data_IF_874300186548
#
_entry.id   IF_874300186548
#
_cell.length_a   1.000
_cell.length_b   1.000
_cell.length_c   1.000
_cell.angle_alpha   90.00
_cell.angle_beta   90.00
_cell.angle_gamma   90.00
#
_symmetry.space_group_name_H-M   'P 1'
#
loop_
_entity.id
_entity.type
_entity.pdbx_description
1 polymer ?
#
# COMPACT_ATOMS: atom_id res chain seq x y z
N UNK A 1 -16.66 -15.89 2.81
CA UNK A 1 -16.10 -15.79 1.47
C UNK A 1 -14.83 -15.19 1.06
N UNK A 2 -13.50 -15.89 0.88
CA UNK A 2 -12.25 -15.11 0.26
C UNK A 2 -11.71 -15.64 -1.13
N UNK A 3 -12.69 -15.65 -1.92
CA UNK A 3 -12.42 -15.23 -3.14
C UNK A 3 -11.18 -14.58 -3.57
N UNK A 4 -9.98 -15.14 -4.32
CA UNK A 4 -9.10 -14.34 -4.44
C UNK A 4 -9.72 -13.45 -5.61
N UNK A 5 -9.96 -13.94 -6.80
CA UNK A 5 -10.35 -13.43 -7.77
C UNK A 5 -11.41 -12.15 -7.93
N UNK A 6 -11.93 -11.87 -6.70
CA UNK A 6 -13.19 -10.79 -6.53
C UNK A 6 -12.41 -9.76 -5.43
N UNK A 7 -12.11 -8.49 -5.86
CA UNK A 7 -11.98 -7.60 -5.38
C UNK A 7 -12.87 -6.85 -4.31
N UNK A 8 -14.05 -6.22 -5.33
CA UNK A 8 -15.16 -5.73 -4.59
C UNK A 8 -16.34 -6.33 -4.62
N UNK A 9 -16.84 -6.18 -3.69
CA UNK A 9 -18.38 -6.74 -3.62
C UNK A 9 -19.60 -5.44 -3.55
N UNK A 10 -20.68 -5.30 -4.35
CA UNK A 10 -21.57 -3.94 -4.32
C UNK A 10 -22.54 -4.82 -4.40
N UNK A 11 -23.84 -4.24 -3.15
CA UNK A 11 -24.97 -4.83 -3.59
C UNK A 11 -26.04 -3.48 -3.69
N UNK A 12 -26.99 -3.54 -4.58
CA UNK A 12 -27.78 -2.70 -4.69
C UNK A 12 -29.21 -3.45 -4.55
N UNK A 13 -30.25 -2.88 -3.21
CA UNK A 13 -31.53 -2.95 -2.67
C UNK A 13 -32.17 -1.96 -2.07
N UNK A 14 -33.39 -2.00 -3.00
CA UNK A 14 -34.59 -1.37 -3.01
C UNK A 14 -35.35 -1.56 -1.69
N UNK A 15 -35.34 -2.67 -1.61
CA UNK A 15 -36.23 -3.38 -0.16
C UNK A 15 -35.28 -2.80 1.25
N UNK A 16 -36.60 -2.69 2.16
CA UNK A 16 -35.69 -2.17 3.40
C UNK A 16 -35.42 -3.35 4.16
N UNK A 17 -35.10 -4.59 3.84
CA UNK A 17 -34.76 -5.56 4.48
C UNK A 17 -33.74 -5.60 5.56
N UNK A 18 -34.10 -6.11 7.36
CA UNK A 18 -34.10 -5.65 8.32
C UNK A 18 -32.29 -6.30 8.65
N UNK A 19 -31.54 -6.76 7.57
CA UNK A 19 -30.21 -7.29 7.82
C UNK A 19 -28.82 -6.76 6.78
N UNK A 20 -29.01 -5.13 7.33
CA UNK A 20 -27.54 -4.57 7.02
C UNK A 20 -26.53 -4.85 7.16
N UNK A 21 -26.04 -6.13 8.32
CA UNK A 21 -25.19 -6.50 9.31
C UNK A 21 -23.73 -7.25 8.58
N UNK A 22 -24.63 -7.44 7.60
CA UNK A 22 -23.15 -7.88 7.33
C UNK A 22 -21.85 -7.63 6.61
N UNK A 23 -22.64 -6.39 5.79
CA UNK A 23 -21.01 -5.28 5.58
C UNK A 23 -20.20 -5.29 6.96
N UNK A 24 -20.59 -5.25 8.15
CA UNK A 24 -19.03 -5.59 8.92
C UNK A 24 -18.55 -7.40 9.38
N UNK A 25 -19.45 -7.74 8.41
CA UNK A 25 -18.97 -9.58 8.79
C UNK A 25 -17.73 -9.58 7.35
N UNK A 26 -18.30 -9.05 6.01
CA UNK A 26 -17.24 -9.36 4.96
C UNK A 26 -16.35 -7.98 4.41
N UNK A 27 -15.02 -8.20 4.51
CA UNK A 27 -14.15 -6.80 4.23
C UNK A 27 -14.28 -6.70 2.50
N UNK A 28 -14.48 -7.43 1.88
CA UNK A 28 -14.94 -7.40 0.30
C UNK A 28 -16.08 -6.34 0.05
N UNK A 29 -17.44 -6.61 0.71
CA UNK A 29 -18.64 -5.83 0.65
C UNK A 29 -18.11 -4.44 1.35
N UNK A 30 -17.86 -3.43 -0.30
CA UNK A 30 -17.55 -2.44 -0.12
C UNK A 30 -18.89 -1.32 0.12
N UNK A 31 -20.39 -1.85 0.27
CA UNK A 31 -21.69 -1.11 0.77
C UNK A 31 -22.52 -1.61 0.13
N UNK A 32 -23.85 -1.59 0.56
CA UNK A 32 -25.38 -1.79 0.20
C UNK A 32 -25.93 -0.44 -0.49
N UNK A 33 -26.05 -0.21 -1.41
CA UNK A 33 -27.06 0.59 -1.56
C UNK A 33 -28.62 0.79 -2.22
N UNK A 34 -29.31 2.05 -1.33
CA UNK A 34 -30.52 1.79 -2.11
C UNK A 34 -30.90 2.89 -3.46
N UNK A 35 -29.95 3.39 -3.94
CA UNK A 35 -30.01 4.40 -5.37
C UNK A 35 -29.45 4.05 -5.75
N UNK A 36 -29.19 4.24 -7.30
CA UNK A 36 -28.11 4.27 -8.04
C UNK A 36 -27.27 5.29 -8.21
N UNK A 37 -26.93 6.45 -7.78
CA UNK A 37 -26.21 7.29 -7.73
C UNK A 37 -24.91 7.11 -6.98
N UNK A 38 -25.45 6.93 -5.69
CA UNK A 38 -24.84 6.33 -4.57
C UNK A 38 -23.36 5.07 -4.43
N UNK A 39 -24.27 4.07 -6.05
CA UNK A 39 -23.53 2.83 -5.97
C UNK A 39 -22.91 3.20 -7.21
N UNK A 40 -23.14 4.13 -8.37
CA UNK A 40 -21.98 4.60 -9.25
C UNK A 40 -21.20 5.64 -8.79
N UNK A 41 -21.32 6.64 -7.43
CA UNK A 41 -19.74 6.95 -7.31
C UNK A 41 -18.95 6.24 -6.47
N UNK A 42 -19.96 5.08 -5.88
CA UNK A 42 -18.81 4.16 -5.20
C UNK A 42 -17.92 3.31 -6.21
N UNK A 43 -18.96 2.67 -7.23
CA UNK A 43 -18.39 1.93 -7.96
C UNK A 43 -17.21 2.84 -9.00
N UNK A 44 -17.47 4.62 -9.33
CA UNK A 44 -16.29 4.90 -10.02
C UNK A 44 -15.33 5.09 -8.77
N UNK A 45 -15.46 5.60 -7.70
CA UNK A 45 -14.10 5.31 -6.57
C UNK A 45 -13.03 4.19 -6.48
N UNK A 46 -13.80 3.33 -6.47
CA UNK A 46 -13.53 1.44 -6.26
C UNK A 46 -12.59 1.17 -7.84
N UNK A 47 -13.14 2.00 -9.19
CA UNK A 47 -12.00 2.07 -10.26
C UNK A 47 -11.03 2.87 -10.09
N UNK A 48 -11.10 3.74 -9.85
CA UNK A 48 -9.64 4.62 -9.24
C UNK A 48 -8.57 4.00 -8.17
N UNK A 49 -9.66 3.37 -7.16
CA UNK A 49 -8.96 2.68 -6.09
C UNK A 49 -8.01 1.22 -6.67
N UNK A 50 -8.87 0.46 -7.60
CA UNK A 50 -8.46 -0.39 -8.57
C UNK A 50 -7.16 0.27 -9.26
N UNK A 51 -7.36 1.25 -9.98
CA UNK A 51 -6.53 1.93 -10.93
C UNK A 51 -4.78 2.15 -10.13
N UNK A 52 -5.57 2.52 -8.89
CA UNK A 52 -3.68 3.24 -7.69
C UNK A 52 -3.30 1.72 -7.55
N UNK A 53 -3.86 0.76 -7.23
CA UNK A 53 -3.16 -0.27 -7.13
C UNK A 53 -2.28 -0.88 -7.85
N UNK A 54 -2.43 -0.39 -9.49
CA UNK A 54 -1.94 -0.92 -10.65
C UNK A 54 -0.46 -0.30 -10.53
N UNK A 55 -0.80 1.26 -10.46
CA UNK A 55 0.28 2.13 -10.38
C UNK A 55 1.18 1.90 -9.71
N UNK A 56 2.55 2.00 -9.83
CA UNK A 56 3.63 1.80 -9.22
C UNK A 56 4.92 2.98 -9.09
N UNK A 57 4.18 3.94 -9.35
CA UNK A 57 5.07 4.99 -9.88
C UNK A 57 4.75 6.41 -10.65
N UNK A 58 5.08 7.70 -10.14
CA UNK A 58 4.72 9.10 -10.80
C UNK A 58 6.23 9.27 -11.51
N UNK A 59 5.61 10.02 -12.37
CA UNK A 59 6.35 10.01 -13.36
C UNK A 59 6.78 11.98 -13.34
N UNK A 60 7.89 12.71 -12.91
CA UNK A 60 7.92 14.35 -12.66
C UNK A 60 8.09 14.57 -13.99
N UNK A 61 7.51 15.93 -14.53
CA UNK A 61 7.81 16.77 -15.42
C UNK A 61 7.63 18.09 -14.42
N UNK A 62 9.16 17.91 -14.58
CA UNK A 62 9.80 19.66 -13.90
C UNK A 62 9.44 20.91 -15.03
N UNK A 63 8.56 20.79 -16.28
CA UNK A 63 8.60 21.95 -16.73
C UNK A 63 7.25 22.63 -16.54
N UNK A 64 6.48 21.77 -15.79
CA UNK A 64 5.09 22.30 -15.55
C UNK A 64 5.01 23.17 -14.43
N UNK A 65 5.58 24.22 -14.56
CA UNK A 65 5.21 25.12 -13.87
C UNK A 65 5.96 25.19 -11.85
N UNK A 66 5.65 26.43 -11.36
CA UNK A 66 6.46 26.83 -9.82
C UNK A 66 5.53 26.23 -9.17
N UNK A 67 6.38 25.95 -7.86
CA UNK A 67 6.41 25.66 -6.32
C UNK A 67 4.69 26.32 -6.24
N UNK A 68 4.60 27.34 -6.06
CA UNK A 68 3.23 27.98 -5.79
C UNK A 68 2.26 27.47 -6.57
N UNK A 69 2.28 26.42 -7.67
CA UNK A 69 0.72 25.73 -7.86
C UNK A 69 1.36 24.07 -8.36
N UNK A 70 1.61 23.37 -7.62
CA UNK A 70 1.69 22.16 -7.46
C UNK A 70 0.23 21.56 -7.78
N UNK A 71 0.43 21.06 -9.52
CA UNK A 71 -0.58 20.39 -9.86
C UNK A 71 -0.69 19.01 -8.96
N UNK A 72 -1.91 18.60 -8.54
CA UNK A 72 -1.96 17.16 -7.85
C UNK A 72 -0.93 15.54 -8.35
N UNK A 73 0.06 16.05 -9.75
CA UNK A 73 0.63 15.28 -9.31
C UNK A 73 1.64 15.30 -9.06
N UNK A 74 2.22 17.01 -8.34
CA UNK A 74 3.52 16.61 -7.91
C UNK A 74 3.40 16.78 -6.52
N UNK A 75 2.18 16.36 -5.97
CA UNK A 75 1.62 16.20 -4.38
C UNK A 75 2.19 14.73 -4.23
N UNK A 76 1.69 13.99 -4.99
CA UNK A 76 1.73 12.31 -5.22
C UNK A 76 3.20 12.36 -5.44
N UNK A 77 4.10 13.01 -6.49
CA UNK A 77 5.29 12.81 -6.99
C UNK A 77 6.15 12.83 -5.29
N UNK A 78 5.81 13.71 -4.14
CA UNK A 78 6.07 14.18 -2.96
C UNK A 78 5.63 13.05 -1.85
N UNK A 79 4.62 12.66 -2.09
CA UNK A 79 3.99 11.91 -0.71
C UNK A 79 4.58 10.48 -0.20
N UNK A 80 5.20 9.83 -0.87
CA UNK A 80 6.24 8.81 -0.16
C UNK A 80 7.04 9.16 0.82
N UNK A 81 7.85 10.41 -0.01
CA UNK A 81 9.17 10.96 0.88
C UNK A 81 8.13 11.95 2.09
N UNK A 82 7.75 11.99 1.45
CA UNK A 82 6.76 12.91 3.19
C UNK A 82 6.69 11.73 3.82
N UNK A 83 5.93 10.89 3.76
CA UNK A 83 5.66 9.77 4.59
C UNK A 83 6.79 9.21 4.94
N UNK A 84 8.14 9.00 4.81
CA UNK A 84 8.92 8.44 5.10
C UNK A 84 10.13 9.47 6.60
N UNK A 85 9.74 10.45 6.32
CA UNK A 85 10.42 11.50 7.03
C UNK A 85 9.26 11.71 7.61
N UNK A 86 8.19 11.41 8.02
CA UNK A 86 6.98 11.41 9.26
C UNK A 86 6.37 10.27 10.19
N UNK A 87 7.50 9.30 9.35
CA UNK A 87 7.29 7.65 10.32
C UNK A 87 8.13 7.71 11.53
N UNK A 88 9.29 8.38 11.76
CA UNK A 88 9.84 8.35 12.88
C UNK A 88 9.39 9.55 13.88
N UNK A 89 8.19 10.43 13.59
CA UNK A 89 7.76 11.02 14.09
C UNK A 89 6.11 10.46 14.83
N UNK A 90 5.37 9.22 14.44
CA UNK A 90 4.61 8.97 14.50
C UNK A 90 4.79 7.94 16.60
N UNK A 91 3.51 8.31 16.98
CA UNK A 91 3.27 7.98 18.43
C UNK A 91 4.11 6.65 18.60
N UNK A 92 4.94 6.44 19.70
CA UNK A 92 5.22 4.63 19.82
C UNK A 92 4.55 4.36 21.06
N UNK A 93 3.51 3.62 20.65
CA UNK A 93 2.84 3.03 21.40
C UNK A 93 3.56 1.77 22.02
N UNK A 94 3.65 0.82 23.20
CA UNK A 94 3.67 -0.26 22.82
C UNK A 94 2.52 -1.35 22.56
N UNK A 95 1.59 -1.34 22.10
CA UNK A 95 0.02 -2.02 21.55
C UNK A 95 0.09 -1.94 20.41
N UNK A 96 1.03 -1.25 19.65
CA UNK A 96 0.97 -0.90 18.38
C UNK A 96 0.74 -2.31 17.07
N UNK A 97 2.01 -3.13 17.54
CA UNK A 97 2.18 -4.43 17.21
C UNK A 97 0.91 -5.05 17.10
N UNK A 98 0.14 -4.84 18.72
CA UNK A 98 -1.13 -5.79 18.43
C UNK A 98 -2.27 -5.30 17.88
N UNK A 99 -2.24 -4.03 18.14
CA UNK A 99 -3.66 -3.19 17.39
C UNK A 99 -3.56 -3.59 15.87
N UNK A 100 -2.28 -3.52 15.05
CA UNK A 100 -1.97 -3.87 13.79
C UNK A 100 -2.64 -5.36 13.37
N UNK A 101 -1.97 -6.05 14.12
CA UNK A 101 -2.18 -7.65 13.97
C UNK A 101 -3.92 -7.91 14.25
N UNK A 102 -4.40 -7.53 15.13
CA UNK A 102 -6.18 -8.18 15.23
C UNK A 102 -6.66 -7.38 14.43
N UNK A 103 -6.45 -5.75 13.60
CA UNK A 103 -6.65 -5.37 12.42
C UNK A 103 -6.87 -6.16 10.92
N UNK A 104 -5.77 -7.18 11.08
CA UNK A 104 -5.04 -8.20 10.29
C UNK A 104 -5.91 -9.36 10.42
N UNK A 105 -6.02 -9.99 11.51
CA UNK A 105 -7.04 -10.98 11.85
C UNK A 105 -8.41 -10.92 11.51
N UNK A 106 -9.06 -9.64 11.66
CA UNK A 106 -9.93 -9.14 10.86
C UNK A 106 -10.28 -9.77 9.96
N UNK A 107 -9.37 -8.80 9.14
CA UNK A 107 -9.36 -8.79 7.46
C UNK A 107 -8.80 -10.20 6.70
N UNK A 108 -8.13 -10.56 7.74
CA UNK A 108 -8.26 -12.30 7.24
C UNK A 108 -8.86 -13.28 8.06
N UNK A 109 -9.75 -12.84 8.15
CA UNK A 109 -11.24 -13.99 8.93
C UNK A 109 -11.50 -15.19 7.88
N UNK A 110 -11.62 -16.50 8.37
CA UNK A 110 -11.94 -17.28 7.82
C UNK A 110 -10.59 -17.76 6.74
N UNK A 111 -9.24 -17.07 6.30
CA UNK A 111 -8.57 -17.27 5.78
C UNK A 111 -7.53 -17.94 7.18
N UNK A 112 -7.53 -19.46 7.25
CA UNK A 112 -6.54 -20.52 8.04
C UNK A 112 -5.32 -20.30 7.76
N UNK A 113 -4.72 -19.77 6.27
CA UNK A 113 -3.44 -20.23 5.90
C UNK A 113 -2.91 -18.75 6.27
N UNK A 114 -3.51 -17.43 6.20
CA UNK A 114 -3.13 -16.48 6.37
C UNK A 114 -3.51 -15.97 7.97
N UNK A 115 -4.37 -16.71 8.45
CA UNK A 115 -4.42 -15.97 10.10
C UNK A 115 -3.21 -17.21 10.99
N UNK A 116 -2.78 -17.98 10.52
CA UNK A 116 -1.33 -18.98 10.75
C UNK A 116 0.06 -17.94 10.85
N UNK A 117 0.16 -17.71 9.17
CA UNK A 117 1.18 -16.45 9.01
C UNK A 117 0.79 -15.30 10.20
N UNK A 118 0.07 -14.84 10.39
CA UNK A 118 -0.44 -13.28 11.52
C UNK A 118 0.52 -14.06 13.02
N UNK A 119 -0.17 -15.68 13.05
CA UNK A 119 0.23 -15.94 14.61
C UNK A 119 1.81 -16.34 14.10
N UNK A 120 2.49 -16.57 13.55
CA UNK A 120 4.05 -16.92 13.35
C UNK A 120 4.53 -15.86 13.34
N UNK A 121 4.05 -14.34 12.65
CA UNK A 121 4.78 -13.03 12.90
C UNK A 121 4.54 -12.80 14.68
N UNK A 122 3.47 -12.84 14.49
CA UNK A 122 3.11 -12.22 16.40
C UNK A 122 4.38 -12.99 17.05
N UNK A 123 4.74 -14.25 16.96
CA UNK A 123 5.18 -14.57 17.94
C UNK A 123 6.96 -14.83 17.17
N UNK A 124 7.32 -14.56 16.03
CA UNK A 124 8.72 -14.61 15.78
C UNK A 124 9.29 -13.47 14.85
N UNK A 125 8.61 -12.63 15.09
CA UNK A 125 8.85 -11.01 14.48
C UNK A 125 9.91 -10.48 15.33
N UNK A 126 10.69 -9.91 14.95
CA UNK A 126 11.87 -8.79 15.13
C UNK A 126 12.34 -7.66 14.67
N UNK A 127 12.32 -6.77 15.70
CA UNK A 127 12.65 -5.18 14.57
C UNK A 127 13.94 -5.37 13.57
N UNK A 128 14.66 -6.24 13.85
CA UNK A 128 15.68 -6.86 13.13
C UNK A 128 15.52 -7.64 11.37
N UNK A 129 14.27 -8.24 11.80
CA UNK A 129 14.37 -9.17 10.62
C UNK A 129 12.93 -8.43 9.55
N UNK A 130 12.65 -6.92 9.69
CA UNK A 130 11.51 -6.49 9.05
C UNK A 130 12.22 -6.50 7.57
N UNK A 131 12.82 -6.34 7.24
CA UNK A 131 13.54 -6.39 5.60
C UNK A 131 12.74 -7.80 5.36
N UNK A 132 13.49 -8.92 6.12
CA UNK A 132 13.05 -10.53 5.38
C UNK A 132 11.29 -10.40 5.55
N UNK A 133 11.08 -10.27 6.35
CA UNK A 133 9.38 -10.21 6.19
C UNK A 133 8.73 -9.00 5.29
N UNK A 134 9.37 -8.03 4.90
CA UNK A 134 8.49 -7.36 4.06
C UNK A 134 9.07 -8.02 2.54
N UNK A 135 10.01 -8.41 2.57
CA UNK A 135 10.76 -9.65 1.18
C UNK A 135 9.90 -10.75 0.74
N UNK A 136 9.66 -11.92 1.78
CA UNK A 136 8.71 -13.00 1.87
C UNK A 136 7.69 -12.76 1.56
N UNK A 137 6.97 -11.96 0.25
CA UNK A 137 5.36 -11.95 0.41
C UNK A 137 4.55 -12.32 1.11
N UNK A 138 4.96 -11.97 2.55
CA UNK A 138 4.10 -11.70 3.42
C UNK A 138 2.82 -11.14 3.62
N UNK A 139 1.58 -11.10 4.36
CA UNK A 139 0.95 -10.51 4.51
C UNK A 139 1.13 -8.80 4.93
N UNK A 140 1.94 -8.76 5.61
CA UNK A 140 2.77 -7.35 6.25
C UNK A 140 2.86 -6.86 5.00
N UNK A 141 3.90 -7.40 3.71
CA UNK A 141 4.52 -6.94 2.50
C UNK A 141 2.97 -6.37 1.49
N UNK A 142 2.11 -7.27 1.50
CA UNK A 142 0.41 -7.18 0.70
C UNK A 142 -0.27 -6.09 1.29
N UNK A 143 -0.33 -5.97 2.56
CA UNK A 143 -1.10 -4.97 3.24
C UNK A 143 -0.37 -3.61 3.23
N UNK A 144 1.03 -3.45 3.55
CA UNK A 144 1.50 -2.28 3.30
C UNK A 144 1.97 -1.78 2.32
N UNK A 145 2.38 -2.51 0.89
CA UNK A 145 2.29 -2.40 -0.26
C UNK A 145 0.75 -1.43 -0.62
N UNK A 146 0.03 -2.18 -0.68
CA UNK A 146 -1.57 -1.93 -0.88
C UNK A 146 -1.90 -0.58 -0.72
N UNK A 147 -1.39 -0.36 0.86
CA UNK A 147 -1.91 1.05 1.82
C UNK A 147 -0.65 1.89 1.11
N UNK A 148 0.35 1.94 0.44
CA UNK A 148 1.24 2.53 0.04
C UNK A 148 0.98 3.42 -1.16
N UNK A 149 0.87 2.64 -2.12
CA UNK A 149 0.13 2.65 -3.76
C UNK A 149 -1.43 2.99 -3.72
N UNK A 150 -2.12 3.12 -2.44
CA UNK A 150 -3.56 3.25 -2.17
C UNK A 150 -3.70 4.93 -1.56
N UNK A 151 -2.14 5.38 -0.86
CA UNK A 151 -2.27 6.41 0.50
C UNK A 151 -3.15 6.12 1.37
N UNK A 152 -3.62 4.92 1.97
CA UNK A 152 -4.37 4.71 2.60
C UNK A 152 -3.78 4.98 4.47
N UNK A 153 -3.50 5.96 4.56
CA UNK A 153 -2.92 6.86 5.63
C UNK A 153 -3.11 6.28 7.35
N UNK A 154 -4.69 5.48 6.97
CA UNK A 154 -4.98 5.23 8.60
C UNK A 154 -4.40 3.96 8.73
N UNK A 155 -4.06 3.16 7.22
CA UNK A 155 -3.57 1.51 7.72
C UNK A 155 -2.07 1.85 7.54
N UNK A 156 -1.55 2.72 6.78
CA UNK A 156 0.07 3.08 7.24
C UNK A 156 0.16 3.39 9.01
N UNK A 157 -0.61 4.07 9.41
CA UNK A 157 -0.40 4.58 10.66
C UNK A 157 -0.55 3.12 11.22
N UNK A 158 -1.33 2.60 11.34
CA UNK A 158 -1.96 0.78 12.47
C UNK A 158 -0.31 0.32 12.05
N UNK A 159 0.27 0.48 10.57
CA UNK A 159 1.47 -0.24 10.77
C UNK A 159 2.90 0.65 11.09
N UNK A 160 2.64 1.66 11.67
CA UNK A 160 3.47 2.25 11.61
C UNK A 160 4.83 2.01 12.77
N UNK A 161 4.85 0.42 13.59
CA UNK A 161 5.49 0.37 14.19
C UNK A 161 6.96 -0.56 13.15
N UNK A 162 6.11 -1.28 12.71
CA UNK A 162 6.48 -2.12 11.13
C UNK A 162 7.30 -1.25 10.02
N UNK A 163 6.40 -0.14 9.98
CA UNK A 163 7.46 0.62 8.87
C UNK A 163 8.40 1.58 9.28
N UNK A 164 8.56 1.64 10.61
CA UNK A 164 9.66 2.51 11.38
C UNK A 164 10.86 1.67 11.25
N UNK A 165 10.89 -0.04 11.81
CA UNK A 165 11.77 -1.14 11.90
C UNK A 165 12.54 -1.34 10.43
N UNK A 166 11.34 -1.60 9.62
CA UNK A 166 11.94 -1.54 8.14
C UNK A 166 12.58 -0.53 7.58
N UNK A 167 12.13 0.89 7.30
CA UNK A 167 12.71 2.34 7.35
C UNK A 167 13.94 2.31 8.14
N UNK A 168 14.14 1.48 9.45
CA UNK A 168 15.72 2.07 10.27
C UNK A 168 16.28 0.80 9.36
N UNK A 169 16.25 -0.55 9.30
CA UNK A 169 16.92 -1.21 8.77
C UNK A 169 17.16 -1.38 7.22
N UNK A 170 16.56 -1.00 6.33
CA UNK A 170 17.25 -0.36 5.22
C UNK A 170 18.02 0.60 4.98
N UNK A 171 17.68 2.05 6.02
CA UNK A 171 18.69 2.89 6.39
C UNK A 171 20.56 2.39 6.75
N UNK A 172 20.23 1.37 7.36
CA UNK A 172 21.02 0.63 7.85
C UNK A 172 22.28 0.00 6.64
N UNK A 173 21.05 -1.11 5.79
CA UNK A 173 21.65 -1.66 4.65
C UNK A 173 22.19 -0.62 3.68
N UNK A 174 21.44 0.48 3.17
CA UNK A 174 22.38 1.39 2.56
C UNK A 174 23.65 2.09 2.93
N UNK A 175 23.31 2.37 4.44
CA UNK A 175 24.99 2.86 4.92
C UNK A 175 26.13 2.03 4.69
N UNK A 176 25.72 0.13 4.34
CA UNK A 176 26.91 -0.58 4.27
C UNK A 176 27.06 -0.50 2.87
N UNK A 177 26.12 -0.31 2.23
CA UNK A 177 26.50 0.06 0.57
C UNK A 177 27.16 0.66 0.35
N UNK A 178 27.43 2.04 0.64
CA UNK A 178 27.93 3.07 0.71
C UNK A 178 29.29 3.26 1.65
N UNK A 179 29.73 2.00 2.27
CA UNK A 179 31.00 2.01 2.67
C UNK A 179 31.65 0.88 1.65
N UNK A 180 31.05 -0.12 0.85
CA UNK A 180 31.52 -0.46 -0.44
C UNK A 180 32.01 -0.07 -1.46
N UNK A 181 33.23 -0.84 -2.11
CA UNK A 181 33.90 0.01 -3.17
C UNK A 181 33.40 -0.48 -4.64
N UNK A 182 31.83 -1.08 -4.13
CA UNK A 182 30.91 -1.01 -5.61
C UNK A 182 29.66 -0.23 -5.51
N UNK A 183 29.60 0.99 -5.58
CA UNK A 183 28.47 2.14 -5.22
C UNK A 183 27.38 1.81 -5.86
N UNK A 184 27.46 0.64 -7.46
CA UNK A 184 26.28 0.49 -8.01
C UNK A 184 25.96 -0.69 -8.27
N UNK A 185 24.24 -1.02 -7.65
CA UNK A 185 24.03 -2.54 -7.71
C UNK A 185 22.94 -2.85 -8.65
N UNK A 186 22.64 -3.01 -9.57
CA UNK A 186 21.61 -3.28 -10.57
C UNK A 186 21.20 -4.83 -10.40
N UNK A 187 19.73 -4.31 -10.41
CA UNK A 187 18.35 -5.03 -9.89
C UNK A 187 17.45 -5.09 -10.67
N UNK A 188 16.16 -5.99 -11.16
CA UNK A 188 15.56 -6.58 -12.03
C UNK A 188 14.04 -6.55 -11.26
N UNK A 189 13.24 -5.53 -11.70
CA UNK A 189 11.83 -6.03 -11.58
C UNK A 189 10.86 -5.67 -12.89
N UNK A 190 9.93 -7.06 -12.74
CA UNK A 190 8.71 -6.98 -13.47
C UNK A 190 7.93 -6.00 -13.27
N UNK A 191 7.17 -5.19 -13.99
CA UNK A 191 6.22 -4.25 -14.32
C UNK A 191 5.05 -4.48 -15.07
N UNK A 192 3.74 -4.23 -14.70
CA UNK A 192 2.69 -4.47 -15.82
C UNK A 192 2.45 -2.81 -16.39
N UNK A 193 2.49 -2.59 -17.42
CA UNK A 193 2.15 -1.41 -17.67
C UNK A 193 0.85 -1.33 -18.93
N UNK A 194 -0.15 -0.56 -18.74
CA UNK A 194 -0.98 0.00 -20.01
C UNK A 194 -0.45 0.60 -21.23
N UNK A 195 -0.94 0.51 -22.14
CA UNK A 195 -0.09 0.96 -23.41
C UNK A 195 0.36 2.53 -23.06
N UNK A 196 -0.53 3.23 -22.79
CA UNK A 196 -0.83 4.48 -21.72
C UNK A 196 0.24 4.54 -21.08
N UNK A 197 0.50 4.06 -20.31
CA UNK A 197 1.86 4.16 -19.20
C UNK A 197 3.10 3.54 -20.08
N UNK A 198 3.38 2.81 -21.33
CA UNK A 198 4.39 2.40 -21.47
C UNK A 198 4.90 3.87 -22.65
N UNK A 199 4.10 4.49 -23.15
CA UNK A 199 3.97 5.63 -23.93
C UNK A 199 4.76 7.06 -23.44
N UNK A 200 3.96 7.24 -21.69
CA UNK A 200 4.25 8.24 -20.84
C UNK A 200 6.12 7.62 -20.60
N UNK A 201 6.43 6.46 -20.49
CA UNK A 201 7.72 6.27 -20.33
C UNK A 201 8.57 6.67 -21.44
N UNK A 202 8.00 6.51 -22.57
CA UNK A 202 9.12 6.21 -23.78
C UNK A 202 9.02 8.04 -24.09
N UNK A 203 7.50 8.73 -24.04
CA UNK A 203 8.17 10.42 -24.02
C UNK A 203 9.06 10.80 -22.71
N UNK A 204 9.00 10.31 -21.47
CA UNK A 204 9.70 10.83 -20.64
C UNK A 204 11.15 10.57 -20.43
N UNK A 205 12.10 10.00 -21.30
CA UNK A 205 13.44 9.13 -21.40
C UNK A 205 13.93 10.52 -20.91
N UNK A 206 15.00 10.29 -19.63
CA UNK A 206 16.08 11.36 -18.99
C UNK A 206 15.44 12.14 -18.27
N UNK A 207 14.18 11.47 -17.77
CA UNK A 207 13.53 12.39 -16.70
C UNK A 207 13.50 11.61 -15.37
N UNK A 208 12.78 12.38 -14.36
CA UNK A 208 12.90 11.66 -13.20
C UNK A 208 12.03 10.86 -12.64
N UNK A 209 11.83 9.77 -12.17
CA UNK A 209 10.73 8.76 -11.72
C UNK A 209 10.87 8.56 -9.73
N UNK A 210 9.33 8.91 -9.52
CA UNK A 210 9.22 8.71 -7.84
C UNK A 210 8.49 7.24 -7.78
N UNK A 211 8.89 6.58 -7.14
CA UNK A 211 7.56 5.63 -6.38
C UNK A 211 7.35 5.96 -5.24
N UNK A 212 5.73 4.83 -5.33
CA UNK A 212 5.24 5.67 -4.24
C UNK A 212 5.09 4.47 -3.34
N UNK A 213 6.37 3.22 -2.94
CA UNK A 213 6.75 2.94 -1.93
C UNK A 213 8.01 2.00 -1.80
N UNK A 214 8.13 0.83 -1.22
CA UNK A 214 9.40 0.27 -1.33
C UNK A 214 9.47 -0.68 -2.46
N UNK A 215 10.52 -0.74 -2.85
CA UNK A 215 10.67 -1.67 -3.96
C UNK A 215 11.19 -2.85 -3.60
N UNK A 216 10.77 -3.94 -4.05
CA UNK A 216 11.36 -5.49 -4.04
C UNK A 216 11.89 -6.08 -5.27
N UNK A 217 12.61 -6.18 -5.53
CA UNK A 217 13.79 -6.27 -6.49
C UNK A 217 14.15 -8.06 -6.66
N UNK A 218 14.64 -8.37 -7.91
CA UNK A 218 15.12 -10.25 -7.74
C UNK A 218 16.87 -9.20 -8.40
#
# INVERSE_FOLDING_TARGET
MNLPQIDSIFIFCTDKTEDKNFTNEYVKIVGVYEDLDSLYLSLEEQVKFVEKQLETFHIFDQFQKSIGNLPKQSAEFFWFQILKNTIDRFPQNLNSKTQALDICRSYYRGNSKQLKEIDDFENNYQSNSAIQWYSNKSFVYKLISKALRTEDINQLYNFRFFLRDLTKNLAREHHKLMESPEKTLTVYRGMRLSSEELNKFKENQGKIISTDGYLCTT
#
